data_IF_347014587515
#
_entry.id   IF_347014587515
#
_cell.length_a   1.000
_cell.length_b   1.000
_cell.length_c   1.000
_cell.angle_alpha   90.00
_cell.angle_beta   90.00
_cell.angle_gamma   90.00
#
_symmetry.space_group_name_H-M   'P 1'
#
loop_
_entity.id
_entity.type
_entity.pdbx_description
1 polymer ?
#
# COMPACT_ATOMS: atom_id res chain seq x y z
N UNK A 1 -6.90 31.87 6.60
CA UNK A 1 -8.41 30.61 6.01
C UNK A 1 -9.08 31.50 5.04
N UNK A 2 -8.72 32.99 4.59
CA UNK A 2 -9.46 33.37 3.49
C UNK A 2 -8.92 32.97 2.20
N UNK A 3 -7.42 32.91 2.56
CA UNK A 3 -5.94 32.85 0.88
C UNK A 3 -6.46 31.30 0.52
N UNK A 4 -7.16 30.35 1.19
CA UNK A 4 -7.08 28.66 1.42
C UNK A 4 -8.46 29.09 0.44
N UNK A 5 -9.03 29.34 0.61
CA UNK A 5 -10.93 29.52 -0.22
C UNK A 5 -10.13 30.50 -2.03
N UNK A 6 -9.36 30.97 -2.24
CA UNK A 6 -9.60 31.97 -2.66
C UNK A 6 -8.19 31.54 -3.93
N UNK A 7 -7.61 30.16 -3.70
CA UNK A 7 -6.19 29.67 -3.99
C UNK A 7 -7.08 28.13 -4.65
N UNK A 8 -7.67 27.98 -5.79
CA UNK A 8 -7.74 26.22 -6.10
C UNK A 8 -6.61 25.78 -5.99
N UNK A 9 -5.27 26.08 -6.47
CA UNK A 9 -3.76 25.21 -6.70
C UNK A 9 -3.52 25.13 -5.25
N UNK A 10 -3.38 25.96 -4.13
CA UNK A 10 -3.51 25.69 -2.68
C UNK A 10 -4.45 24.76 -2.26
N UNK A 11 -5.65 24.70 -2.25
CA UNK A 11 -6.53 23.46 -2.08
C UNK A 11 -6.23 22.12 -2.48
N UNK A 12 -5.92 22.05 -4.04
CA UNK A 12 -5.60 20.91 -4.60
C UNK A 12 -4.17 20.25 -3.84
N UNK A 13 -3.09 20.94 -3.74
CA UNK A 13 -1.72 20.61 -2.59
C UNK A 13 -2.73 20.17 -1.34
N UNK A 14 -3.21 20.79 -0.84
CA UNK A 14 -3.34 20.44 1.00
C UNK A 14 -4.31 19.28 0.49
N UNK A 15 -5.30 19.28 -0.16
CA UNK A 15 -6.12 17.64 0.00
C UNK A 15 -5.35 16.88 -0.46
N UNK A 16 -4.49 17.01 -1.32
CA UNK A 16 -3.80 16.03 -1.79
C UNK A 16 -2.72 15.29 -1.03
N UNK A 17 -1.81 16.22 -0.01
CA UNK A 17 -1.64 16.25 1.22
C UNK A 17 -2.35 15.06 2.32
N UNK A 18 -3.53 15.81 2.25
CA UNK A 18 -4.32 15.20 3.23
C UNK A 18 -5.08 13.56 3.04
N UNK A 19 -5.09 13.32 1.58
CA UNK A 19 -5.63 12.38 1.29
C UNK A 19 -4.18 11.10 1.72
N UNK A 20 -3.04 11.79 1.52
CA UNK A 20 -1.78 10.68 1.61
C UNK A 20 -1.56 10.47 2.90
N UNK A 21 -1.97 11.59 4.00
CA UNK A 21 -1.92 11.27 5.30
C UNK A 21 -3.61 10.10 5.82
N UNK A 22 -4.29 10.52 4.96
CA UNK A 22 -5.77 9.89 5.61
C UNK A 22 -5.49 8.81 5.13
N UNK A 23 -4.86 7.96 4.25
CA UNK A 23 -4.15 6.49 3.66
C UNK A 23 -3.43 6.10 4.52
N UNK A 24 -2.34 6.71 4.83
CA UNK A 24 -1.31 6.46 5.90
C UNK A 24 -2.05 5.91 6.92
N UNK A 25 -2.95 6.88 7.66
CA UNK A 25 -3.87 6.38 8.98
C UNK A 25 -4.64 5.18 8.95
N UNK A 26 -5.11 5.14 7.78
CA UNK A 26 -6.63 4.36 7.50
C UNK A 26 -4.95 2.60 7.43
N UNK A 27 -4.55 3.09 6.64
CA UNK A 27 -3.47 1.48 6.90
C UNK A 27 -2.98 1.11 8.55
N UNK A 28 -2.70 2.23 9.38
CA UNK A 28 -1.67 2.14 10.33
C UNK A 28 -3.42 2.06 11.14
N UNK A 29 -4.71 1.73 11.35
CA UNK A 29 -5.52 1.54 11.47
C UNK A 29 -5.58 0.12 11.71
N UNK A 30 -5.47 -0.16 10.25
CA UNK A 30 -6.24 -1.63 9.51
C UNK A 30 -4.97 -2.82 10.31
N UNK A 31 -3.55 -2.23 10.14
CA UNK A 31 -2.61 -3.22 10.79
C UNK A 31 -2.76 -3.14 12.22
N UNK A 32 -3.27 -2.02 13.03
CA UNK A 32 -3.07 -1.87 14.67
C UNK A 32 -4.63 -2.35 15.25
N UNK A 33 -4.66 -3.54 14.00
CA UNK A 33 -6.29 -4.31 14.25
C UNK A 33 -6.77 -5.02 16.04
N UNK A 34 -5.59 -5.23 16.54
CA UNK A 34 -5.78 -5.95 17.81
C UNK A 34 -6.18 -4.57 18.76
N UNK A 35 -7.31 -4.17 19.58
CA UNK A 35 -7.51 -3.41 20.29
C UNK A 35 -8.33 -1.95 19.55
N UNK A 36 -8.30 -1.63 18.61
CA UNK A 36 -9.13 -0.23 18.12
C UNK A 36 -8.22 0.66 18.20
N UNK A 37 -7.12 0.58 18.05
CA UNK A 37 -5.66 1.77 18.15
C UNK A 37 -5.51 2.32 19.64
N UNK A 38 -6.23 1.43 20.13
CA UNK A 38 -5.69 1.97 22.05
C UNK A 38 -4.23 1.64 22.26
N UNK A 39 -3.33 2.32 22.31
CA UNK A 39 -2.22 2.40 23.08
C UNK A 39 -2.65 1.83 24.70
N UNK A 40 -3.11 1.10 25.53
CA UNK A 40 -3.12 0.76 26.71
C UNK A 40 -2.11 0.58 27.55
N UNK A 41 -0.86 1.02 27.13
CA UNK A 41 0.74 0.47 27.90
C UNK A 41 0.76 1.75 28.87
N UNK A 42 0.83 1.39 29.98
CA UNK A 42 1.31 2.36 31.29
C UNK A 42 3.05 2.85 31.39
N UNK A 43 3.98 2.54 30.08
CA UNK A 43 5.03 2.48 29.92
C UNK A 43 5.07 3.17 28.87
N UNK A 44 5.89 4.45 29.02
CA UNK A 44 6.36 4.88 27.73
C UNK A 44 7.20 4.54 26.88
N UNK A 45 8.46 3.79 26.95
CA UNK A 45 9.21 2.92 26.35
C UNK A 45 8.08 1.64 25.46
N UNK A 46 7.62 0.92 26.07
CA UNK A 46 6.30 0.16 24.99
C UNK A 46 5.47 1.14 24.25
N UNK A 47 5.09 2.06 24.84
CA UNK A 47 4.59 2.77 23.44
C UNK A 47 5.48 2.95 22.42
N UNK A 48 6.26 3.57 22.94
CA UNK A 48 6.95 4.27 21.91
C UNK A 48 8.09 2.79 21.28
N UNK A 49 8.11 1.71 21.11
CA UNK A 49 8.33 0.65 20.87
C UNK A 49 7.10 -0.08 19.58
N UNK A 50 5.66 0.31 20.23
CA UNK A 50 4.82 0.23 19.21
C UNK A 50 4.64 0.89 18.28
N UNK A 51 4.79 2.12 18.34
CA UNK A 51 4.44 3.54 17.19
C UNK A 51 5.21 3.19 16.39
N UNK A 52 7.30 2.62 16.98
CA UNK A 52 7.98 2.12 15.50
C UNK A 52 7.46 1.38 15.11
N UNK A 53 7.47 0.19 15.74
CA UNK A 53 7.00 -1.19 15.20
C UNK A 53 5.77 -0.72 14.14
N UNK A 54 4.76 0.01 14.28
CA UNK A 54 3.70 0.41 13.34
C UNK A 54 4.11 1.14 12.06
N UNK A 55 4.97 1.84 12.41
CA UNK A 55 5.85 2.66 11.54
C UNK A 55 6.49 2.22 10.74
N UNK A 56 7.18 0.83 11.10
CA UNK A 56 7.93 0.05 10.31
C UNK A 56 7.08 -1.05 9.31
N UNK A 57 6.26 -1.71 9.94
CA UNK A 57 5.07 -2.80 9.10
C UNK A 57 4.51 -1.65 8.30
N UNK A 58 4.07 -0.31 8.74
CA UNK A 58 3.27 0.67 7.52
C UNK A 58 4.26 1.09 6.10
N UNK A 59 5.58 1.26 6.72
CA UNK A 59 7.08 1.40 5.52
C UNK A 59 6.94 0.15 4.73
N UNK A 60 7.27 -1.17 5.16
CA UNK A 60 7.28 -2.12 4.51
C UNK A 60 6.38 -2.46 3.36
N UNK A 61 4.75 -2.43 4.09
CA UNK A 61 3.85 -2.51 3.26
C UNK A 61 3.65 -1.75 2.10
N UNK A 62 4.06 -0.37 2.23
CA UNK A 62 4.01 0.62 1.14
C UNK A 62 5.70 0.09 -0.06
N UNK A 63 6.46 -0.54 0.58
CA UNK A 63 7.26 -0.92 0.13
C UNK A 63 7.31 -1.95 -1.11
N UNK A 64 6.62 -3.13 -0.54
CA UNK A 64 5.99 -4.67 -1.53
C UNK A 64 4.96 -4.02 -2.39
N UNK A 65 4.05 -2.56 -1.66
CA UNK A 65 2.90 -1.94 -2.76
C UNK A 65 3.79 -1.79 -3.96
N UNK A 66 4.56 -0.75 -3.56
CA UNK A 66 5.77 -0.37 -4.95
C UNK A 66 6.37 -1.53 -5.72
N UNK A 67 6.97 -2.43 -5.29
CA UNK A 67 7.62 -3.08 -6.18
C UNK A 67 6.61 -4.15 -6.94
N UNK A 68 4.68 -4.90 -6.52
CA UNK A 68 4.69 -5.09 -7.24
C UNK A 68 3.53 -4.75 -7.93
N UNK A 69 3.02 -2.89 -7.73
CA UNK A 69 2.73 -2.08 -8.63
C UNK A 69 3.81 -2.22 -10.04
N UNK A 70 4.87 -2.21 -9.59
CA UNK A 70 5.90 -2.06 -10.84
C UNK A 70 5.60 -3.30 -11.47
N UNK A 71 5.42 -4.40 -10.66
CA UNK A 71 5.55 -5.68 -11.79
C UNK A 71 4.28 -5.84 -12.39
N UNK A 72 3.06 -5.50 -11.61
CA UNK A 72 1.94 -5.26 -12.33
C UNK A 72 1.97 -4.13 -13.89
N UNK A 73 2.11 -3.47 -13.50
CA UNK A 73 2.37 -2.43 -14.80
C UNK A 73 3.30 -3.04 -15.91
N UNK A 74 4.06 -2.98 -15.56
CA UNK A 74 4.86 -4.63 -16.77
C UNK A 74 4.39 -5.21 -17.07
N UNK A 75 3.74 -6.19 -16.36
CA UNK A 75 2.87 -7.33 -17.05
C UNK A 75 1.74 -6.96 -18.14
N UNK A 76 0.93 -5.72 -17.27
CA UNK A 76 0.30 -5.05 -18.31
C UNK A 76 0.77 -4.38 -19.64
N UNK A 77 1.73 -3.99 -19.69
CA UNK A 77 2.71 -3.49 -20.55
C UNK A 77 2.66 -4.39 -21.44
N UNK A 78 3.04 -6.01 -21.21
CA UNK A 78 3.18 -6.86 -22.11
C UNK A 78 2.33 -6.96 -22.64
N UNK A 79 0.84 -7.31 -22.21
CA UNK A 79 0.02 -7.72 -22.88
C UNK A 79 -0.88 -6.47 -23.33
N UNK A 80 0.02 -5.51 -23.92
CA UNK A 80 0.05 -4.57 -25.10
C UNK A 80 -1.07 -3.32 -24.28
N UNK A 81 -1.29 -3.34 -23.14
CA UNK A 81 -1.98 -2.62 -22.53
C UNK A 81 -1.26 -1.21 -21.47
N UNK A 82 -0.67 -0.50 -21.98
CA UNK A 82 -0.09 0.21 -21.39
C UNK A 82 -0.65 1.00 -20.46
N UNK A 83 -0.22 1.03 -18.75
CA UNK A 83 -1.12 2.42 -18.03
C UNK A 83 -1.19 4.07 -18.61
N UNK A 84 -1.75 4.54 -18.61
CA UNK A 84 -1.72 6.09 -19.17
C UNK A 84 -0.72 7.14 -18.34
N UNK A 85 0.45 8.03 -18.60
CA UNK A 85 0.85 8.38 -17.39
C UNK A 85 0.44 9.26 -16.21
N UNK A 86 -0.83 10.23 -17.03
CA UNK A 86 -1.77 10.27 -16.17
C UNK A 86 -2.71 9.41 -14.93
N UNK A 87 -2.97 8.38 -15.42
CA UNK A 87 -3.13 7.34 -14.35
C UNK A 87 -2.04 7.19 -13.65
N UNK A 88 -0.93 6.90 -13.58
CA UNK A 88 0.08 6.27 -13.00
C UNK A 88 0.37 7.44 -11.65
N UNK A 89 0.55 8.42 -11.92
CA UNK A 89 0.38 9.51 -11.33
C UNK A 89 -0.95 9.71 -9.61
N UNK A 90 -1.65 8.95 -10.25
CA UNK A 90 -2.91 8.35 -9.04
C UNK A 90 -2.80 7.04 -8.39
N UNK A 91 -1.58 6.59 -8.87
CA UNK A 91 -1.47 5.42 -7.60
C UNK A 91 -1.18 5.36 -6.48
N UNK A 92 -1.59 4.78 -5.55
CA UNK A 92 -1.68 4.75 -3.91
C UNK A 92 -0.87 3.35 -3.70
N UNK A 93 0.36 3.36 -3.23
CA UNK A 93 1.31 2.17 -2.36
C UNK A 93 0.60 2.14 -1.09
N UNK A 94 -0.10 2.93 -0.38
CA UNK A 94 -0.75 2.33 0.75
C UNK A 94 -2.05 2.20 0.64
N UNK A 95 -2.81 1.48 -0.16
CA UNK A 95 -3.59 0.39 -0.19
C UNK A 95 -3.29 -0.75 0.43
N UNK A 96 -4.57 -1.60 1.40
CA UNK A 96 -4.14 -3.07 2.05
C UNK A 96 -5.27 -4.02 1.65
N UNK A 97 -6.29 -3.70 0.86
CA UNK A 97 -7.29 -4.65 0.90
C UNK A 97 -6.87 -6.01 0.32
N UNK A 98 -5.73 -5.69 -0.46
CA UNK A 98 -5.40 -7.46 -1.09
C UNK A 98 -4.25 -7.88 -0.38
N UNK A 99 -4.02 -7.46 1.33
CA UNK A 99 -3.18 -8.02 2.09
C UNK A 99 -4.35 -8.48 3.14
N UNK A 100 -3.87 -10.11 3.70
CA UNK A 100 -4.42 -10.73 4.72
C UNK A 100 -3.28 -10.07 5.80
N UNK A 101 -4.33 -9.15 6.51
CA UNK A 101 -3.80 -8.78 7.75
C UNK A 101 -4.33 -9.56 9.24
N UNK A 102 -4.60 -10.30 9.02
CA UNK A 102 -5.39 -11.38 10.30
C UNK A 102 -6.01 -12.16 9.22
N UNK A 103 -5.22 -14.13 10.10
CA UNK A 103 -5.21 -15.08 9.62
C UNK A 103 -4.65 -15.99 10.00
N UNK A 104 -4.24 -17.09 9.44
CA UNK A 104 -2.92 -18.04 9.56
C UNK A 104 -2.66 -18.08 8.24
N UNK A 105 -0.92 -18.01 8.48
CA UNK A 105 0.18 -17.95 7.52
C UNK A 105 0.95 -19.07 7.88
N UNK A 106 1.03 -19.42 6.25
CA UNK A 106 2.16 -20.59 6.01
C UNK A 106 3.36 -19.82 5.77
N UNK A 107 4.63 -20.15 6.86
CA UNK A 107 6.17 -19.60 6.24
C UNK A 107 6.75 -20.75 6.09
N UNK A 108 6.89 -20.68 4.59
CA UNK A 108 8.00 -22.20 3.54
C UNK A 108 9.23 -21.08 3.92
N UNK A 109 10.31 -21.56 5.40
CA UNK A 109 11.55 -21.13 5.29
C UNK A 109 12.91 -20.98 4.36
N UNK A 110 12.45 -21.73 3.47
CA UNK A 110 13.21 -21.64 1.99
C UNK A 110 12.25 -20.79 0.65
N UNK A 111 11.12 -20.19 1.06
CA UNK A 111 10.62 -18.69 0.07
C UNK A 111 11.66 -18.19 0.75
N UNK A 112 12.44 -17.74 -0.32
CA UNK A 112 13.38 -16.11 -0.61
C UNK A 112 12.54 -15.55 -1.47
N UNK A 113 11.92 -14.39 -0.86
CA UNK A 113 11.34 -13.32 -2.17
C UNK A 113 12.99 -12.41 -2.61
N UNK A 114 13.17 -12.34 -3.13
CA UNK A 114 14.57 -11.36 -3.72
C UNK A 114 13.14 -10.33 -4.72
N UNK A 115 14.03 -9.32 -5.25
CA UNK A 115 13.32 -8.22 -6.07
C UNK A 115 12.93 -8.87 -7.83
N UNK A 116 14.25 -9.94 -7.81
CA UNK A 116 14.60 -10.61 -9.05
C UNK A 116 13.48 -11.79 -9.09
N UNK A 117 13.06 -12.18 -7.84
CA UNK A 117 12.20 -13.58 -7.59
C UNK A 117 10.47 -13.53 -6.63
N UNK A 118 10.16 -11.91 -7.08
CA UNK A 118 9.10 -11.68 -6.75
C UNK A 118 7.75 -13.15 -6.82
N UNK A 119 6.69 -13.08 -6.15
CA UNK A 119 5.70 -13.80 -5.76
C UNK A 119 4.77 -13.95 -7.13
N UNK A 120 3.98 -14.94 -7.66
CA UNK A 120 3.63 -14.68 -9.18
C UNK A 120 2.23 -13.99 -8.95
N UNK A 121 1.86 -12.93 -9.76
CA UNK A 121 0.91 -11.83 -9.56
C UNK A 121 -0.53 -12.61 -9.73
N UNK A 122 -2.17 -12.25 -8.97
CA UNK A 122 -2.85 -13.04 -8.95
C UNK A 122 -3.50 -12.21 -10.39
N UNK A 123 -3.43 -13.16 -11.98
CA UNK A 123 -3.76 -12.64 -12.82
C UNK A 123 -5.15 -12.95 -12.67
N UNK A 124 -6.28 -11.76 -13.10
CA UNK A 124 -7.89 -11.28 -13.33
C UNK A 124 -7.80 -12.64 -15.10
N UNK A 125 -9.17 -13.15 -14.58
CA UNK A 125 -9.41 -14.39 -15.37
C UNK A 125 -9.37 -13.60 -17.34
N UNK A 126 -9.87 -12.43 -17.10
CA UNK A 126 -9.72 -11.37 -18.97
C UNK A 126 -8.25 -11.33 -19.11
N UNK A 127 -7.21 -11.05 -18.61
CA UNK A 127 -5.69 -11.46 -18.85
C UNK A 127 -5.48 -13.04 -19.36
N UNK A 128 -5.97 -14.07 -19.09
CA UNK A 128 -5.88 -15.09 -19.11
C UNK A 128 -5.95 -16.18 -20.39
N UNK A 129 -6.57 -14.68 -21.12
CA UNK A 129 -7.64 -15.69 -22.21
C UNK A 129 -6.74 -15.37 -23.48
N UNK A 130 -5.75 -14.08 -23.89
CA UNK A 130 -5.10 -14.15 -24.70
C UNK A 130 -3.64 -15.10 -24.50
N UNK A 131 -3.40 -16.10 -23.49
CA UNK A 131 -2.41 -16.95 -23.48
C UNK A 131 -2.46 -18.15 -24.09
N UNK A 132 -3.92 -18.25 -24.30
CA UNK A 132 -4.40 -19.78 -25.26
C UNK A 132 -4.75 -19.19 -27.07
N UNK A 133 -4.30 -18.44 -27.41
CA UNK A 133 -4.40 -17.96 -28.92
C UNK A 133 -2.89 -17.55 -29.53
#
# INVERSE_FOLDING_TARGET
TLEWLQNPELRRRVTVGLNKGEARNALARAVFFHRRGAISDRIRSEQANKASGLTFITAAIALWNTVYLQKALRKLADHNLPMPEDRMAHLSPLEWEHIQLAGQYYWDPHFASTLDRLRPLRTPHWLRDEESA
#
